data_IF_534212982591
#
_entry.id   IF_534212982591
#
_cell.length_a   1.000
_cell.length_b   1.000
_cell.length_c   1.000
_cell.angle_alpha   90.00
_cell.angle_beta   90.00
_cell.angle_gamma   90.00
#
_symmetry.space_group_name_H-M   'P 1'
#
loop_
_entity.id
_entity.type
_entity.pdbx_description
1 polymer ?
#
# COMPACT_ATOMS: atom_id res chain seq x y z
N UNK A 1 -7.10 1.40 -7.24
CA UNK A 1 -6.64 2.24 -7.23
C UNK A 1 -6.47 2.08 -9.28
N UNK A 2 -6.73 3.17 -9.98
CA UNK A 2 -6.27 2.91 -11.33
C UNK A 2 -4.87 3.04 -11.62
N UNK A 3 -4.19 1.97 -12.65
CA UNK A 3 -2.89 2.12 -12.66
C UNK A 3 -2.16 3.68 -13.02
N UNK A 4 -2.57 4.28 -14.11
CA UNK A 4 -2.40 5.66 -14.05
C UNK A 4 -1.76 7.00 -12.84
N UNK A 5 -3.50 6.66 -11.83
CA UNK A 5 -3.08 7.51 -10.56
C UNK A 5 -2.15 7.25 -9.78
N UNK A 6 -2.19 5.90 -9.41
CA UNK A 6 -1.11 4.84 -8.82
C UNK A 6 0.37 5.27 -9.12
N UNK A 7 0.82 5.27 -10.15
CA UNK A 7 1.96 5.48 -10.94
C UNK A 7 2.47 7.40 -10.79
N UNK A 8 1.43 8.04 -11.07
CA UNK A 8 1.83 9.65 -11.00
C UNK A 8 1.96 10.17 -9.50
N UNK A 9 0.97 9.36 -8.50
CA UNK A 9 1.21 9.57 -6.98
C UNK A 9 2.61 8.91 -6.54
N UNK A 10 3.26 8.00 -7.02
CA UNK A 10 4.39 6.81 -6.41
C UNK A 10 5.75 8.00 -7.12
N UNK A 11 5.56 8.37 -8.36
CA UNK A 11 6.77 9.78 -8.90
C UNK A 11 6.67 10.63 -7.88
N UNK A 12 5.52 10.83 -7.69
CA UNK A 12 5.63 12.13 -6.91
C UNK A 12 5.86 12.43 -5.66
N UNK A 13 5.98 11.16 -4.66
CA UNK A 13 6.69 11.06 -3.88
C UNK A 13 8.12 10.61 -3.67
N UNK A 14 8.40 9.88 -4.75
CA UNK A 14 9.77 9.61 -4.56
C UNK A 14 10.44 11.05 -5.33
N UNK A 15 10.00 11.83 -6.04
CA UNK A 15 10.23 13.23 -6.56
C UNK A 15 10.91 13.93 -5.16
N UNK A 16 9.45 13.86 -4.08
CA UNK A 16 9.22 14.64 -2.81
C UNK A 16 10.93 13.92 -1.96
N UNK A 17 11.31 12.94 -2.16
CA UNK A 17 12.27 12.17 -1.39
C UNK A 17 11.91 11.68 -0.53
N UNK A 18 10.80 10.49 -0.54
CA UNK A 18 10.11 9.73 0.04
C UNK A 18 11.09 7.79 -0.48
N UNK A 19 10.99 7.32 0.34
CA UNK A 19 10.62 6.08 -0.31
C UNK A 19 9.58 5.04 -0.63
N UNK A 20 9.21 4.82 -2.08
CA UNK A 20 8.09 4.49 -2.23
C UNK A 20 7.68 2.97 -2.97
N UNK A 21 7.11 2.22 -2.27
CA UNK A 21 6.61 0.93 -2.97
C UNK A 21 5.28 1.07 -3.07
N UNK A 22 5.13 0.93 -4.27
CA UNK A 22 3.63 0.90 -5.29
C UNK A 22 2.88 -0.68 -5.52
N UNK A 23 1.89 -0.98 -4.65
CA UNK A 23 1.38 -2.18 -4.55
C UNK A 23 0.13 -2.13 -6.06
N UNK A 24 -0.09 -3.30 -7.07
CA UNK A 24 -1.20 -3.16 -7.67
C UNK A 24 -2.52 -4.05 -6.66
N UNK A 25 -2.32 -5.07 -5.83
CA UNK A 25 -3.05 -5.40 -5.05
C UNK A 25 -3.31 -5.64 -3.73
N UNK A 26 -4.35 -6.33 -3.09
CA UNK A 26 -3.96 -5.80 -1.41
C UNK A 26 -2.79 -7.19 -0.74
N UNK A 27 -3.11 -8.47 -1.78
CA UNK A 27 -1.71 -9.33 -1.03
C UNK A 27 -0.34 -9.05 -1.53
N UNK A 28 -0.33 -8.01 -2.52
CA UNK A 28 1.04 -7.34 -2.55
C UNK A 28 1.69 -6.85 -1.33
N UNK A 29 0.56 -5.87 -1.27
CA UNK A 29 0.65 -5.18 -0.03
C UNK A 29 1.31 -5.19 1.59
N UNK A 30 0.85 -6.42 1.97
CA UNK A 30 0.56 -7.56 2.97
C UNK A 30 2.10 -8.08 2.93
N UNK A 31 2.84 -8.93 1.68
CA UNK A 31 3.86 -9.15 1.42
C UNK A 31 4.87 -8.18 1.68
N UNK A 32 5.09 -7.25 0.96
CA UNK A 32 5.87 -5.74 0.65
C UNK A 32 6.02 -5.33 2.40
N UNK A 33 4.58 -5.06 2.89
CA UNK A 33 4.72 -4.99 4.68
C UNK A 33 5.63 -5.55 5.61
N UNK A 34 5.45 -7.56 5.20
CA UNK A 34 5.88 -7.95 5.86
C UNK A 34 7.80 -7.70 5.76
N UNK A 35 8.11 -7.32 4.26
CA UNK A 35 9.74 -7.80 4.07
C UNK A 35 10.49 -6.13 3.76
N UNK A 36 9.26 -5.32 3.85
CA UNK A 36 10.13 -4.05 3.89
C UNK A 36 9.53 -2.55 4.78
N UNK A 37 8.85 -3.27 5.22
CA UNK A 37 7.91 -2.39 6.59
C UNK A 37 8.47 -2.24 7.88
N UNK A 38 8.54 -1.27 8.85
CA UNK A 38 6.90 -0.67 9.29
C UNK A 38 7.02 0.48 8.39
N UNK A 39 5.99 1.03 7.48
CA UNK A 39 6.04 1.91 6.97
C UNK A 39 5.34 3.58 7.37
N UNK A 40 5.87 4.21 7.63
CA UNK A 40 5.50 5.56 8.12
C UNK A 40 4.10 6.31 7.46
N UNK A 41 3.54 5.68 6.33
CA UNK A 41 2.35 6.50 5.68
C UNK A 41 1.75 5.18 4.44
N UNK A 42 0.57 4.68 4.99
CA UNK A 42 0.23 3.45 3.50
C UNK A 42 -0.73 4.65 2.80
N UNK A 43 -0.86 4.77 1.29
CA UNK A 43 -2.21 4.85 0.85
C UNK A 43 -2.47 4.00 0.44
N UNK A 44 -4.08 3.63 0.62
CA UNK A 44 -4.69 2.89 0.44
C UNK A 44 -6.38 3.37 -0.73
N UNK A 45 -6.48 2.80 -1.68
CA UNK A 45 -7.85 2.93 -2.50
C UNK A 45 -8.81 2.40 -1.74
N UNK A 46 -10.51 2.54 -1.63
CA UNK A 46 -11.20 2.07 -1.17
C UNK A 46 -11.54 0.79 -2.52
N UNK A 47 -11.79 0.89 -3.48
CA UNK A 47 -11.77 0.01 -4.50
C UNK A 47 -10.18 -0.43 -5.49
N UNK A 48 -9.62 -1.57 -4.43
CA UNK A 48 -8.68 -2.38 -4.93
C UNK A 48 -9.20 -3.09 -6.12
N UNK A 49 -8.58 -3.42 -7.26
CA UNK A 49 -8.44 -4.52 -7.74
C UNK A 49 -8.23 -5.86 -7.00
N UNK A 50 -9.19 -7.05 -6.92
CA UNK A 50 -8.54 -8.13 -6.69
C UNK A 50 -9.25 -8.92 -5.50
N UNK A 51 -8.85 -9.72 -4.80
CA UNK A 51 -9.25 -10.20 -3.57
C UNK A 51 -10.37 -9.31 -2.33
N UNK A 52 -8.94 -8.40 -1.92
CA UNK A 52 -9.44 -7.61 -1.16
C UNK A 52 -9.44 -6.19 -1.81
N UNK A 53 -10.51 -5.63 -0.79
CA UNK A 53 -10.44 -4.00 -0.59
C UNK A 53 -9.75 -3.66 0.14
N UNK A 54 -9.90 -2.54 0.43
CA UNK A 54 -8.60 -1.01 0.76
C UNK A 54 -8.85 -1.33 2.45
N UNK A 55 -10.20 -1.59 3.03
CA UNK A 55 -10.78 -1.90 4.42
C UNK A 55 -9.74 -3.12 5.00
N UNK A 56 -10.06 -4.11 4.17
CA UNK A 56 -9.65 -5.29 4.34
C UNK A 56 -8.14 -5.56 4.51
N UNK A 57 -7.41 -4.94 3.36
CA UNK A 57 -5.64 -4.77 3.03
C UNK A 57 -5.22 -4.10 4.28
N UNK A 58 -6.23 -3.47 5.45
CA UNK A 58 -5.55 -2.20 6.24
C UNK A 58 -6.26 -3.28 7.55
N UNK A 59 -7.19 -4.34 7.78
CA UNK A 59 -7.69 -5.44 8.81
C UNK A 59 -6.30 -6.27 8.70
N UNK A 60 -5.66 -6.61 7.54
CA UNK A 60 -4.27 -7.99 7.36
C UNK A 60 -3.29 -7.26 7.95
N UNK A 61 -3.11 -6.31 7.56
CA UNK A 61 -1.82 -5.25 8.05
C UNK A 61 -1.81 -4.96 9.79
N UNK A 62 -3.02 -4.94 10.02
CA UNK A 62 -2.98 -4.57 11.55
C UNK A 62 -2.80 -5.81 12.36
N UNK A 63 -3.12 -6.84 11.69
CA UNK A 63 -2.81 -8.30 12.62
C UNK A 63 -1.43 -8.76 12.09
N UNK A 64 -0.84 -8.17 11.07
CA UNK A 64 0.67 -8.63 11.23
C UNK A 64 1.53 -7.58 11.98
N UNK A 65 1.16 -5.75 12.03
CA UNK A 65 1.11 -4.57 12.49
C UNK A 65 0.63 -4.13 13.50
N UNK A 66 -0.06 -4.81 14.99
CA UNK A 66 -1.72 -4.50 16.24
C UNK A 66 -0.76 -2.65 16.07
N UNK A 67 0.21 -2.85 16.47
CA UNK A 67 0.92 -0.82 17.30
C UNK A 67 1.36 0.15 15.93
N UNK A 68 0.95 -0.45 14.26
CA UNK A 68 1.25 0.42 13.62
C UNK A 68 -0.05 1.67 13.59
#
# INVERSE_FOLDING_TARGET
>A
MDASIRKSLAELLLELGYEVIACENGEEVVKSYQVQGPFDLAILDYTVPGKWNGIEVLRELRKVDPEG
#
